data_IF_392034544316
#
_entry.id   IF_392034544316
#
_cell.length_a   1.000
_cell.length_b   1.000
_cell.length_c   1.000
_cell.angle_alpha   90.00
_cell.angle_beta   90.00
_cell.angle_gamma   90.00
#
_symmetry.space_group_name_H-M   'P 1'
#
loop_
_entity.id
_entity.type
_entity.pdbx_description
1 polymer ?
#
# COMPACT_ATOMS: atom_id res chain seq x y z
N UNK A 1 2.09 7.28 13.41
CA UNK A 1 0.96 7.20 14.41
C UNK A 1 0.97 5.29 14.72
N UNK A 2 0.48 5.01 15.77
CA UNK A 2 0.31 3.93 16.59
C UNK A 2 -1.01 3.17 15.68
N UNK A 3 -0.52 2.25 15.19
CA UNK A 3 -2.62 1.74 14.68
C UNK A 3 -3.17 0.68 15.77
N UNK A 4 -4.31 0.98 15.48
CA UNK A 4 -5.21 0.65 16.76
C UNK A 4 -6.69 0.04 16.13
N UNK A 5 -6.65 0.00 15.06
CA UNK A 5 -8.06 -0.93 14.32
C UNK A 5 -7.47 -0.86 13.44
N UNK A 6 -8.07 -2.17 12.32
CA UNK A 6 -8.18 -2.23 10.91
C UNK A 6 -9.68 -2.07 10.70
N UNK A 7 -10.30 -2.12 8.98
CA UNK A 7 -11.79 -1.95 8.86
C UNK A 7 -11.07 -2.92 7.36
N UNK A 8 -11.91 -3.10 7.08
CA UNK A 8 -12.16 -4.04 5.77
C UNK A 8 -13.62 -3.86 4.38
N UNK A 9 -13.98 -3.34 3.32
CA UNK A 9 -14.76 -3.67 2.62
C UNK A 9 -13.74 -4.39 1.80
N UNK A 10 -14.84 -5.63 0.98
CA UNK A 10 -14.23 -6.65 0.47
C UNK A 10 -15.02 -6.96 -0.34
N UNK A 11 -14.90 -6.92 -1.77
CA UNK A 11 -16.06 -7.22 -2.82
C UNK A 11 -15.83 -8.89 -3.30
N UNK A 12 -16.68 -9.79 -3.31
CA UNK A 12 -16.23 -10.64 -4.59
C UNK A 12 -17.05 -11.38 -5.43
N UNK A 13 -16.96 -11.87 -6.18
CA UNK A 13 -17.55 -12.64 -7.16
C UNK A 13 -18.82 -13.58 -6.82
N UNK A 14 -19.52 -13.81 -7.37
CA UNK A 14 -20.52 -15.44 -7.26
C UNK A 14 -19.28 -16.33 -6.50
N UNK A 15 -19.73 -16.64 -4.82
CA UNK A 15 -19.40 -17.54 -4.10
C UNK A 15 -19.46 -18.77 -4.57
N UNK A 16 -20.44 -19.08 -5.69
CA UNK A 16 -20.42 -20.36 -6.12
C UNK A 16 -18.84 -20.68 -7.00
N UNK A 17 -18.37 -19.70 -7.45
CA UNK A 17 -16.97 -19.69 -8.60
C UNK A 17 -16.16 -20.31 -7.74
N UNK A 18 -14.95 -21.32 -7.86
CA UNK A 18 -14.05 -21.79 -7.28
C UNK A 18 -13.17 -20.97 -7.51
N UNK A 19 -12.52 -19.64 -8.75
CA UNK A 19 -11.90 -18.91 -8.63
C UNK A 19 -12.69 -17.55 -7.22
N UNK A 20 -13.85 -17.45 -7.29
CA UNK A 20 -14.26 -16.85 -6.19
C UNK A 20 -13.59 -17.65 -4.55
N UNK A 21 -14.55 -18.13 -4.51
CA UNK A 21 -13.77 -19.10 -3.07
C UNK A 21 -12.29 -18.62 -2.66
N UNK A 22 -11.33 -18.60 -4.29
CA UNK A 22 -9.99 -19.13 -3.84
C UNK A 22 -9.51 -17.51 -3.53
N UNK A 23 -10.12 -16.39 -4.09
CA UNK A 23 -10.03 -15.25 -3.95
C UNK A 23 -10.39 -14.43 -2.50
N UNK A 24 -11.37 -15.17 -2.13
CA UNK A 24 -11.84 -14.64 -0.13
C UNK A 24 -10.89 -15.57 0.70
N UNK A 25 -10.57 -16.82 0.50
CA UNK A 25 -9.79 -17.27 0.99
C UNK A 25 -8.48 -17.00 1.14
N UNK A 26 -7.94 -16.63 -0.03
CA UNK A 26 -6.65 -15.92 0.10
C UNK A 26 -6.27 -14.12 0.88
N UNK A 27 -7.69 -13.41 0.41
CA UNK A 27 -7.58 -12.27 0.73
C UNK A 27 -8.17 -12.28 2.45
N UNK A 28 -8.93 -12.89 2.84
CA UNK A 28 -9.04 -13.29 4.50
C UNK A 28 -7.74 -13.68 5.19
N UNK A 29 -7.13 -14.29 4.15
CA UNK A 29 -5.92 -14.97 5.25
C UNK A 29 -5.21 -13.78 5.25
N UNK A 30 -4.76 -13.13 4.26
CA UNK A 30 -3.44 -11.70 4.17
C UNK A 30 -4.04 -11.16 4.92
N UNK A 31 -5.33 -10.49 5.12
CA UNK A 31 -5.50 -9.41 5.75
C UNK A 31 -5.39 -9.99 7.42
N UNK A 32 -5.67 -11.54 7.70
CA UNK A 32 -5.85 -12.03 9.02
C UNK A 32 -3.96 -12.14 9.26
N UNK A 33 -3.65 -12.74 8.61
CA UNK A 33 -1.91 -12.60 8.86
C UNK A 33 -1.21 -10.89 9.36
N UNK A 34 -1.55 -10.16 8.49
CA UNK A 34 -1.01 -9.14 8.93
C UNK A 34 -1.47 -8.34 10.25
N UNK A 35 -3.09 -8.24 9.84
CA UNK A 35 -3.72 -7.69 11.11
C UNK A 35 -3.07 -8.77 12.85
N UNK A 36 -3.19 -9.85 12.83
CA UNK A 36 -2.53 -11.11 13.73
C UNK A 36 -1.20 -10.76 13.97
N UNK A 37 -0.66 -10.31 12.95
CA UNK A 37 1.36 -10.27 13.51
C UNK A 37 1.25 -9.22 14.05
N UNK A 38 0.71 -7.90 13.79
CA UNK A 38 0.92 -6.45 14.23
C UNK A 38 0.42 -6.29 15.61
N UNK A 39 -0.95 -7.60 16.63
CA UNK A 39 -1.41 -7.48 17.16
C UNK A 39 -2.59 -5.78 17.20
N UNK A 40 -2.92 -5.79 15.85
CA UNK A 40 -4.14 -4.82 15.30
C UNK A 40 -5.48 -5.29 15.01
N UNK A 41 -6.45 -4.95 16.01
CA UNK A 41 -7.49 -5.81 15.70
C UNK A 41 -7.85 -5.41 14.48
N UNK A 42 -9.53 -6.34 13.69
CA UNK A 42 -10.19 -5.82 12.94
C UNK A 42 -11.62 -5.89 13.30
N UNK A 43 -12.17 -4.48 13.47
CA UNK A 43 -13.12 -4.25 14.45
C UNK A 43 -14.32 -4.15 13.82
N UNK A 44 -14.20 -3.95 12.38
CA UNK A 44 -15.51 -3.96 11.44
C UNK A 44 -14.63 -4.12 10.12
N UNK A 45 -16.19 -3.93 9.07
CA UNK A 45 -16.13 -4.20 7.62
C UNK A 45 -17.35 -4.83 7.21
N UNK A 46 -16.95 -5.30 5.82
CA UNK A 46 -18.47 -5.66 4.72
C UNK A 46 -17.08 -6.77 3.98
N UNK A 47 -18.66 -7.68 4.07
CA UNK A 47 -17.98 -8.95 2.72
C UNK A 47 -19.48 -9.17 1.84
N UNK A 48 -19.01 -8.48 0.47
CA UNK A 48 -20.48 -8.38 -0.58
C UNK A 48 -19.91 -9.04 -1.71
N UNK A 49 -21.13 -9.76 -1.96
CA UNK A 49 -20.81 -10.18 -3.58
C UNK A 49 -21.73 -9.96 -4.21
N UNK A 50 -21.25 -9.89 -5.56
CA UNK A 50 -21.66 -9.84 -7.16
C UNK A 50 -21.23 -9.88 -8.36
N UNK A 51 -21.76 -10.16 -9.33
CA UNK A 51 -21.13 -11.16 -10.84
C UNK A 51 -20.71 -10.38 -11.02
N UNK A 52 -20.19 -8.53 -10.79
CA UNK A 52 -19.52 -7.68 -11.38
C UNK A 52 -18.18 -8.37 -11.18
N UNK A 53 -17.76 -8.69 -9.67
CA UNK A 53 -16.54 -9.19 -9.24
C UNK A 53 -15.88 -9.99 -9.49
N UNK A 54 -16.65 -10.96 -10.40
CA UNK A 54 -16.09 -12.26 -11.46
C UNK A 54 -14.73 -12.59 -11.13
N UNK A 55 -14.30 -11.88 -12.08
CA UNK A 55 -12.85 -11.62 -12.45
C UNK A 55 -11.77 -10.99 -11.85
N UNK A 56 -12.37 -9.56 -11.10
CA UNK A 56 -11.81 -8.49 -10.49
C UNK A 56 -12.33 -8.34 -9.24
N UNK A 57 -11.91 -8.71 -8.03
CA UNK A 57 -12.64 -8.10 -6.62
C UNK A 57 -12.31 -7.06 -6.47
N UNK A 58 -12.62 -5.95 -5.29
CA UNK A 58 -12.34 -5.15 -4.91
C UNK A 58 -12.22 -5.42 -3.57
N UNK A 59 -10.85 -5.04 -3.16
CA UNK A 59 -10.52 -4.85 -1.31
C UNK A 59 -9.92 -3.83 -1.29
N UNK A 60 -10.73 -3.39 0.05
CA UNK A 60 -10.68 -1.77 0.25
C UNK A 60 -10.22 -2.16 1.94
N UNK A 61 -8.78 -2.12 2.58
CA UNK A 61 -8.47 -2.03 3.68
C UNK A 61 -7.99 -0.90 3.95
N UNK A 62 -8.76 -0.49 5.61
CA UNK A 62 -8.29 1.02 6.17
C UNK A 62 -7.63 0.55 7.67
N UNK A 63 -6.53 1.06 7.68
CA UNK A 63 -5.89 1.07 8.91
C UNK A 63 -6.41 2.43 9.54
N UNK A 64 -6.69 2.61 11.02
CA UNK A 64 -6.67 3.66 12.13
C UNK A 64 -5.53 3.27 12.91
N UNK A 65 -5.42 4.86 13.06
CA UNK A 65 -3.90 4.71 13.96
C UNK A 65 -4.08 6.07 15.37
N UNK A 66 -3.62 6.01 16.38
CA UNK A 66 -3.00 7.77 16.94
C UNK A 66 -2.18 8.23 16.89
N UNK A 67 -1.50 9.36 16.99
CA UNK A 67 -0.17 10.33 17.12
C UNK A 67 -0.96 11.46 17.76
N UNK A 68 0.23 11.49 18.34
CA UNK A 68 0.30 13.12 19.43
C UNK A 68 0.33 14.20 17.99
N UNK A 69 -0.47 15.01 18.28
CA UNK A 69 -0.29 16.15 17.50
C UNK A 69 0.80 16.88 17.22
N UNK A 70 1.58 17.18 18.47
CA UNK A 70 3.48 17.68 18.44
C UNK A 70 4.14 16.48 18.11
N UNK A 71 3.89 15.52 17.52
CA UNK A 71 4.88 14.09 17.08
C UNK A 71 4.14 13.47 15.46
N UNK A 72 3.75 14.63 14.86
CA UNK A 72 3.31 13.99 13.43
C UNK A 72 4.89 14.42 12.90
N UNK A 73 5.21 13.57 12.05
CA UNK A 73 5.69 13.50 10.92
C UNK A 73 5.45 13.33 9.34
N UNK A 74 6.02 14.20 8.41
CA UNK A 74 5.17 14.66 7.16
C UNK A 74 6.62 13.69 6.84
N UNK A 75 5.91 13.88 5.19
CA UNK A 75 6.53 13.00 4.11
C UNK A 75 7.51 14.66 3.46
N UNK A 76 8.66 14.57 3.74
CA UNK A 76 9.61 15.39 3.20
C UNK A 76 10.73 15.41 2.85
N UNK A 77 11.63 16.22 1.96
CA UNK A 77 12.98 16.09 2.35
C UNK A 77 13.44 17.55 2.59
N UNK A 78 14.39 17.79 3.74
CA UNK A 78 14.66 19.13 3.81
C UNK A 78 16.18 19.12 4.68
N UNK A 79 16.51 19.90 4.83
CA UNK A 79 17.87 20.12 5.74
C UNK A 79 19.27 20.01 4.06
N UNK A 80 19.83 20.61 3.53
CA UNK A 80 21.17 20.36 2.86
C UNK A 80 21.72 19.33 3.46
N UNK A 81 22.63 18.51 2.39
CA UNK A 81 23.63 17.40 3.51
C UNK A 81 22.70 16.55 4.48
N UNK A 82 21.96 16.51 4.73
CA UNK A 82 21.10 15.55 5.92
C UNK A 82 21.09 14.21 4.90
N UNK A 83 21.24 13.15 5.47
CA UNK A 83 21.33 11.64 5.13
C UNK A 83 20.27 11.21 4.78
N UNK A 84 19.82 10.36 3.52
CA UNK A 84 18.41 9.91 2.92
C UNK A 84 18.88 7.90 3.39
N UNK A 85 18.01 7.46 4.40
CA UNK A 85 18.16 5.95 4.64
C UNK A 85 16.99 5.58 4.05
N UNK A 86 17.51 3.95 3.70
CA UNK A 86 16.40 2.93 3.57
C UNK A 86 16.67 2.39 4.23
N UNK A 87 15.28 1.89 5.42
CA UNK A 87 15.13 1.29 6.10
C UNK A 87 14.19 -0.37 6.29
N UNK A 88 14.04 -1.39 6.74
CA UNK A 88 13.10 -2.61 6.50
C UNK A 88 13.94 -3.34 5.59
N UNK A 89 13.15 -4.14 5.06
CA UNK A 89 13.54 -5.06 4.33
C UNK A 89 14.36 -5.10 2.96
N UNK A 90 15.03 -5.96 2.64
CA UNK A 90 15.85 -5.65 1.47
C UNK A 90 15.00 -6.08 0.01
N UNK A 91 15.63 -4.91 -1.16
CA UNK A 91 15.22 -4.59 -2.19
C UNK A 91 14.83 -6.18 -3.17
N UNK A 92 13.81 -6.61 -3.90
CA UNK A 92 14.11 -7.70 -5.23
C UNK A 92 13.52 -7.02 -6.13
N UNK A 93 12.96 -8.08 -6.88
CA UNK A 93 12.25 -7.45 -8.05
C UNK A 93 11.02 -8.19 -8.13
N UNK A 94 10.32 -7.04 -7.00
CA UNK A 94 8.85 -7.60 -6.44
C UNK A 94 8.00 -6.03 -7.04
N UNK A 95 6.49 -6.56 -7.71
CA UNK A 95 6.05 -5.43 -7.64
C UNK A 95 6.36 -4.48 -9.19
N UNK A 96 7.25 -4.49 -9.93
CA UNK A 96 7.68 -4.28 -11.09
C UNK A 96 6.59 -3.80 -12.16
N UNK A 97 6.28 -2.53 -12.32
CA UNK A 97 4.69 -2.67 -13.00
C UNK A 97 3.85 -3.01 -12.23
N UNK A 98 3.93 -3.20 -11.20
CA UNK A 98 2.67 -3.87 -10.38
C UNK A 98 1.28 -3.01 -10.71
N UNK A 99 1.02 -1.41 -10.11
CA UNK A 99 0.23 -0.22 -10.77
C UNK A 99 -0.40 -0.38 -11.72
N UNK A 100 0.56 -0.90 -12.78
CA UNK A 100 0.33 -1.24 -14.66
C UNK A 100 -0.43 -2.49 -14.33
N UNK A 101 0.12 -3.60 -14.03
CA UNK A 101 -0.72 -4.77 -13.88
C UNK A 101 -2.05 -4.84 -13.05
N UNK A 102 -2.31 -3.87 -11.96
CA UNK A 102 -3.41 -3.83 -11.25
C UNK A 102 -4.53 -3.37 -12.17
N UNK A 103 -4.03 -2.21 -12.89
CA UNK A 103 -5.18 -1.82 -13.72
C UNK A 103 -5.56 -2.54 -14.99
N UNK A 104 -4.99 -3.34 -15.09
CA UNK A 104 -4.80 -4.87 -16.44
C UNK A 104 -6.05 -5.78 -16.04
N UNK A 105 -6.48 -5.96 -17.14
CA UNK A 105 -7.67 -7.24 -17.41
C UNK A 105 -6.67 -8.57 -17.15
N UNK A 106 -6.69 -9.37 -15.93
CA UNK A 106 -6.24 -10.10 -15.62
C UNK A 106 -6.52 -11.48 -16.95
N UNK A 107 -5.33 -12.13 -17.18
CA UNK A 107 -5.07 -12.92 -18.56
C UNK A 107 -5.18 -14.40 -17.95
N UNK A 108 -5.03 -15.65 -18.44
CA UNK A 108 -4.34 -16.71 -18.63
C UNK A 108 -3.35 -16.70 -18.39
N UNK A 109 -2.45 -15.73 -19.27
CA UNK A 109 -0.82 -15.56 -19.13
C UNK A 109 -0.17 -14.54 -18.09
N UNK A 110 -0.94 -14.19 -17.41
CA UNK A 110 -0.71 -13.47 -16.30
C UNK A 110 0.62 -13.70 -15.51
N UNK A 111 0.99 -15.26 -15.46
CA UNK A 111 2.08 -16.30 -15.06
C UNK A 111 3.39 -15.60 -15.30
N UNK A 112 3.31 -14.70 -16.46
CA UNK A 112 4.51 -14.48 -17.15
C UNK A 112 4.72 -13.06 -16.58
N UNK A 113 4.06 -12.29 -15.30
CA UNK A 113 3.92 -11.04 -14.99
C UNK A 113 3.87 -10.86 -13.70
N UNK A 114 4.54 -12.53 -12.99
CA UNK A 114 5.00 -12.89 -11.74
C UNK A 114 6.19 -11.63 -11.11
N UNK A 115 6.48 -10.97 -11.96
CA UNK A 115 7.83 -9.73 -11.21
C UNK A 115 6.44 -8.40 -10.33
N UNK A 116 5.79 -8.36 -11.39
CA UNK A 116 4.69 -7.46 -10.93
C UNK A 116 3.57 -7.71 -9.66
N UNK A 117 4.07 -9.18 -8.99
CA UNK A 117 3.39 -9.21 -7.64
C UNK A 117 4.39 -8.63 -6.75
N UNK A 118 3.32 -8.28 -5.55
CA UNK A 118 4.00 -7.64 -4.33
C UNK A 118 4.45 -8.97 -3.45
N UNK A 119 4.83 -8.96 -2.61
CA UNK A 119 5.73 -10.73 -1.43
C UNK A 119 5.74 -9.80 0.30
N UNK A 120 4.22 -10.07 0.62
CA UNK A 120 4.63 -9.28 1.95
C UNK A 120 4.57 -10.14 3.23
N UNK A 121 5.26 -9.62 4.18
CA UNK A 121 6.16 -10.29 5.24
C UNK A 121 5.39 -9.68 6.35
N UNK A 122 4.29 -10.27 7.30
CA UNK A 122 3.83 -9.51 8.05
C UNK A 122 4.60 -9.49 9.27
N UNK A 123 5.70 -10.53 9.39
CA UNK A 123 6.62 -10.01 10.57
C UNK A 123 7.27 -9.17 10.79
N UNK A 124 8.39 -9.02 9.55
CA UNK A 124 9.21 -7.54 9.10
C UNK A 124 8.51 -6.21 9.02
N UNK A 125 6.86 -6.61 8.69
CA UNK A 125 6.31 -5.32 8.91
C UNK A 125 5.79 -4.91 10.38
N UNK A 126 5.92 -5.96 11.14
CA UNK A 126 5.69 -5.69 12.62
C UNK A 126 6.77 -5.28 13.58
N UNK A 127 8.03 -5.70 12.83
CA UNK A 127 9.34 -5.27 13.64
C UNK A 127 9.61 -3.61 12.84
N UNK A 128 9.39 -3.19 11.40
CA UNK A 128 9.37 -1.93 10.94
C UNK A 128 8.43 -1.23 11.73
N UNK A 129 7.11 -1.21 12.06
CA UNK A 129 6.56 -0.86 12.88
C UNK A 129 6.58 -0.36 13.68
N UNK A 130 7.46 -0.96 14.61
CA UNK A 130 8.43 -0.96 16.72
C UNK A 130 8.84 -0.35 15.86
N UNK A 131 10.07 -0.40 15.10
CA UNK A 131 11.17 0.61 15.01
C UNK A 131 10.96 2.25 14.65
N UNK A 132 9.72 2.48 13.46
CA UNK A 132 9.20 3.49 12.88
C UNK A 132 8.68 4.07 14.37
N UNK A 133 8.24 3.20 15.07
CA UNK A 133 7.32 4.14 16.29
C UNK A 133 8.43 4.31 17.70
N UNK A 134 9.70 3.96 17.74
CA UNK A 134 10.88 4.54 18.52
C UNK A 134 11.27 5.07 17.99
N UNK A 135 11.76 5.47 16.46
CA UNK A 135 12.32 6.19 16.27
C UNK A 135 11.62 8.09 16.08
N UNK A 136 10.16 7.53 15.61
CA UNK A 136 9.53 8.65 15.47
C UNK A 136 9.59 9.74 17.28
N UNK A 137 9.90 8.94 18.48
CA UNK A 137 10.47 9.42 19.78
C UNK A 137 11.40 10.47 19.54
N UNK A 138 12.29 9.96 18.66
CA UNK A 138 13.84 10.52 18.32
C UNK A 138 13.52 12.37 17.68
N UNK A 139 14.53 13.42 18.01
CA UNK A 139 14.52 14.09 17.47
C UNK A 139 14.92 13.93 15.73
N UNK A 140 15.75 13.30 15.98
CA UNK A 140 16.76 12.89 14.61
C UNK A 140 15.72 12.56 12.89
N UNK A 141 14.60 12.67 13.31
CA UNK A 141 13.92 12.40 12.04
C UNK A 141 13.77 13.84 11.56
N UNK A 142 13.64 13.95 10.02
CA UNK A 142 12.95 15.33 9.78
C UNK A 142 11.80 15.08 9.17
N UNK A 143 12.02 14.12 8.04
CA UNK A 143 10.83 13.32 7.28
C UNK A 143 10.94 11.77 6.96
N UNK A 144 9.87 11.31 6.86
CA UNK A 144 9.56 9.71 6.69
C UNK A 144 8.11 9.29 5.55
N UNK A 145 8.74 8.42 4.70
CA UNK A 145 7.96 7.62 4.08
C UNK A 145 8.18 6.27 3.59
N UNK A 146 7.18 5.96 3.22
CA UNK A 146 6.71 4.15 2.59
C UNK A 146 6.85 4.12 1.36
N UNK A 147 7.56 2.77 1.12
CA UNK A 147 7.96 2.91 -1.08
C UNK A 147 6.62 2.42 -1.21
N UNK A 148 5.47 2.76 -1.39
CA UNK A 148 4.27 2.42 -2.94
C UNK A 148 5.01 1.54 -3.78
N UNK A 149 3.72 2.35 -4.51
CA UNK A 149 3.84 2.02 -6.42
C UNK A 149 5.04 2.96 -6.55
N UNK A 150 5.36 2.06 -7.50
CA UNK A 150 7.15 3.00 -8.09
C UNK A 150 8.05 2.94 -7.21
N UNK A 151 8.01 2.13 -6.15
CA UNK A 151 8.85 1.90 -4.58
C UNK A 151 9.83 3.34 -4.81
N UNK A 152 11.29 3.12 -4.95
CA UNK A 152 11.92 4.41 -4.63
C UNK A 152 11.99 5.92 -4.72
N UNK A 153 11.39 5.51 -6.49
CA UNK A 153 11.20 6.66 -7.41
C UNK A 153 10.40 7.75 -6.87
N UNK A 154 9.23 6.65 -6.50
CA UNK A 154 8.17 7.52 -5.79
C UNK A 154 8.15 8.68 -4.49
N UNK A 155 8.57 7.46 -3.43
CA UNK A 155 9.26 7.62 -2.13
C UNK A 155 10.22 9.29 -2.23
N UNK A 156 10.89 9.42 -3.19
CA UNK A 156 12.08 10.36 -3.43
C UNK A 156 11.72 11.39 -3.83
N UNK A 157 10.84 11.68 -4.95
CA UNK A 157 10.27 12.45 -6.08
C UNK A 157 9.08 13.04 -5.20
N UNK A 158 7.77 12.26 -4.15
CA UNK A 158 7.33 13.29 -3.02
C UNK A 158 7.61 13.64 -2.22
N UNK A 159 8.65 13.26 -1.16
CA UNK A 159 9.14 13.78 -0.13
C UNK A 159 10.04 15.16 -0.83
N UNK A 160 11.00 15.11 -2.03
CA UNK A 160 11.55 16.44 -2.60
C UNK A 160 10.71 17.50 -3.00
N UNK A 161 9.60 17.22 -4.06
CA UNK A 161 8.73 18.29 -3.88
C UNK A 161 8.03 18.83 -2.98
N UNK A 162 7.38 17.94 -1.84
CA UNK A 162 6.86 18.51 -0.83
C UNK A 162 7.73 19.20 0.08
N UNK A 163 9.45 19.08 0.34
CA UNK A 163 10.29 19.33 0.73
C UNK A 163 11.09 20.55 -0.08
N UNK A 164 10.70 20.75 -1.24
CA UNK A 164 11.38 22.15 -1.90
C UNK A 164 12.80 21.71 -2.20
N UNK A 165 12.86 20.28 -1.94
CA UNK A 165 14.57 19.80 -2.03
C UNK A 165 14.27 18.66 -3.07
N UNK A 166 15.81 18.69 -3.64
CA UNK A 166 16.32 17.45 -4.44
C UNK A 166 17.11 15.84 -3.24
N UNK A 167 17.07 15.10 -4.32
CA UNK A 167 18.08 14.34 -3.13
C UNK A 167 19.29 13.60 -4.49
N UNK A 168 20.17 13.07 -3.77
CA UNK A 168 21.16 12.36 -4.53
C UNK A 168 21.46 11.41 -4.32
N UNK A 169 20.88 10.18 -4.79
CA UNK A 169 21.21 8.91 -4.69
C UNK A 169 21.55 7.81 -5.34
N UNK A 170 22.20 6.96 -4.27
CA UNK A 170 23.08 5.60 -4.98
C UNK A 170 22.56 4.72 -4.66
N UNK A 171 22.34 3.93 -5.90
CA UNK A 171 21.63 2.54 -5.83
C UNK A 171 22.26 1.52 -5.60
N UNK A 172 23.63 1.83 -5.83
CA UNK A 172 24.68 0.33 -5.24
C UNK A 172 24.55 0.37 -4.08
N UNK A 173 24.25 1.08 -3.00
CA UNK A 173 24.30 1.31 -1.54
C UNK A 173 22.80 0.55 -1.38
N UNK A 174 21.87 0.42 -2.24
CA UNK A 174 20.07 -0.31 -1.73
C UNK A 174 20.33 -1.60 -1.25
N UNK A 175 20.42 -2.24 -0.12
CA UNK A 175 20.42 -3.39 0.39
C UNK A 175 19.44 -4.14 -0.61
N UNK A 176 20.23 -5.36 -1.40
CA UNK A 176 19.28 -6.30 -2.29
C UNK A 176 19.26 -7.74 -1.67
N UNK A 177 17.96 -8.21 -2.28
CA UNK A 177 17.54 -9.72 -2.08
C UNK A 177 18.33 -10.28 -2.99
N UNK A 178 18.38 -10.49 -4.27
CA UNK A 178 18.48 -10.73 -5.39
C UNK A 178 20.13 -9.86 -6.10
N UNK A 179 20.92 -10.83 -7.20
CA UNK A 179 21.52 -10.42 -7.21
C UNK A 179 21.96 -9.96 -8.96
N UNK A 180 22.20 -8.61 -9.22
CA UNK A 180 22.31 -8.38 -10.72
C UNK A 180 20.58 -7.88 -11.01
N UNK A 181 20.17 -7.12 -10.15
CA UNK A 181 19.42 -6.21 -10.57
C UNK A 181 19.75 -5.02 -11.38
N UNK A 182 19.01 -4.62 -12.32
CA UNK A 182 19.74 -3.11 -13.12
C UNK A 182 19.44 -1.68 -12.06
N UNK A 183 19.55 -0.80 -12.98
CA UNK A 183 19.15 0.62 -11.73
C UNK A 183 17.89 0.82 -11.97
N UNK A 184 16.76 0.50 -12.95
CA UNK A 184 15.55 0.88 -13.24
C UNK A 184 14.50 -0.32 -12.54
N UNK A 185 14.86 -1.73 -12.03
CA UNK A 185 14.64 -2.91 -11.29
C UNK A 185 14.27 -2.13 -9.75
N UNK A 186 16.22 -1.67 -9.53
CA UNK A 186 16.07 -1.02 -8.33
C UNK A 186 15.19 0.29 -8.07
N UNK A 187 14.98 1.02 -8.51
CA UNK A 187 14.43 2.08 -8.56
C UNK A 187 12.57 1.76 -8.47
N UNK A 188 12.31 1.11 -9.69
CA UNK A 188 10.77 1.02 -9.12
C UNK A 188 9.88 -0.28 -8.89
N UNK A 189 11.06 -1.44 -8.00
CA UNK A 189 10.92 -2.33 -7.17
C UNK A 189 9.67 -1.83 -6.02
N UNK A 190 8.35 -2.57 -5.95
CA UNK A 190 7.85 -2.13 -4.85
C UNK A 190 7.43 -3.34 -4.04
N UNK A 191 9.08 -3.57 -3.06
CA UNK A 191 9.24 -4.96 -2.31
C UNK A 191 8.88 -4.21 -1.20
N UNK A 192 7.55 -4.80 -0.01
CA UNK A 192 7.06 -4.35 0.87
C UNK A 192 7.83 -4.46 1.83
N UNK A 193 7.49 -3.72 2.68
CA UNK A 193 8.17 -3.85 4.47
C UNK A 193 9.54 -2.40 4.60
N UNK A 194 9.16 -1.48 3.60
CA UNK A 194 10.26 -0.40 3.40
C UNK A 194 10.35 0.57 3.43
N UNK A 195 10.62 1.90 3.84
CA UNK A 195 10.57 2.72 4.32
C UNK A 195 11.60 3.65 3.57
N UNK A 196 11.54 5.40 3.06
CA UNK A 196 12.83 6.60 2.92
C UNK A 196 12.81 6.87 4.46
N UNK A 197 13.94 7.31 5.04
CA UNK A 197 13.85 8.19 6.18
C UNK A 197 15.15 9.36 5.62
N UNK A 198 14.69 10.53 6.22
CA UNK A 198 15.50 11.58 6.00
C UNK A 198 15.83 11.98 7.49
N UNK A 199 16.93 12.21 7.64
CA UNK A 199 17.39 12.29 8.88
C UNK A 199 18.67 13.64 8.92
N UNK A 200 18.10 13.75 10.29
CA UNK A 200 19.12 15.09 10.88
C UNK A 200 20.31 15.04 10.92
N UNK A 201 21.62 15.35 10.00
CA UNK A 201 23.02 15.19 10.04
C UNK A 201 23.59 15.11 11.45
N UNK A 202 24.41 14.41 11.80
CA UNK A 202 25.02 13.90 13.17
C UNK A 202 23.98 13.18 13.83
N UNK A 203 22.92 12.61 14.08
CA UNK A 203 21.90 12.04 14.42
C UNK A 203 21.69 10.36 13.93
N UNK A 204 22.71 10.36 12.78
CA UNK A 204 23.20 8.81 12.28
C UNK A 204 23.33 7.31 13.68
N UNK A 205 24.06 7.42 14.50
CA UNK A 205 24.12 6.66 15.41
C UNK A 205 23.13 6.24 16.05
N UNK A 206 22.04 7.32 16.34
CA UNK A 206 20.81 6.86 17.28
C UNK A 206 20.05 6.15 16.13
N UNK A 207 19.68 6.68 14.75
CA UNK A 207 18.55 5.56 13.67
C UNK A 207 19.23 4.27 13.71
N UNK A 208 21.32 4.28 13.81
CA UNK A 208 21.72 2.73 13.86
C UNK A 208 21.03 2.19 14.33
N UNK A 209 21.29 2.24 15.82
CA UNK A 209 21.09 1.98 17.38
C UNK A 209 19.58 1.21 17.15
N UNK A 210 18.54 1.71 17.27
CA UNK A 210 17.25 1.93 16.53
C UNK A 210 16.85 0.49 15.90
N UNK A 211 16.99 0.46 14.62
CA UNK A 211 17.38 -0.64 13.27
C UNK A 211 18.44 -1.90 13.68
N UNK A 212 19.17 -1.57 14.57
CA UNK A 212 20.19 -2.54 15.20
C UNK A 212 19.15 -3.53 16.11
N UNK A 213 18.83 -2.81 16.74
CA UNK A 213 18.09 -3.94 17.97
C UNK A 213 16.77 -3.81 17.34
N UNK A 214 16.11 -3.64 16.27
CA UNK A 214 15.13 -4.09 16.08
C UNK A 214 15.49 -5.32 14.40
N UNK A 215 16.70 -5.86 14.41
CA UNK A 215 17.14 -6.88 13.10
C UNK A 215 16.96 -6.17 11.80
N UNK A 216 16.65 -4.99 11.48
CA UNK A 216 16.39 -4.82 10.17
C UNK A 216 17.39 -4.02 9.63
N UNK A 217 17.36 -4.07 8.44
CA UNK A 217 18.45 -3.38 7.54
C UNK A 217 17.99 -1.40 7.42
N UNK A 218 19.09 -0.94 7.23
CA UNK A 218 19.40 0.32 7.39
C UNK A 218 20.64 1.00 6.62
N UNK A 219 20.85 1.23 5.43
CA UNK A 219 21.92 1.61 4.66
C UNK A 219 21.61 3.39 4.32
N UNK A 220 22.52 3.99 4.37
CA UNK A 220 22.65 5.58 3.91
C UNK A 220 22.89 5.08 1.94
N UNK A 221 21.35 5.58 1.58
CA UNK A 221 21.60 5.51 0.52
C UNK A 221 21.75 7.10 -0.29
N UNK A 222 21.84 8.29 -0.05
CA UNK A 222 22.04 9.40 -0.41
C UNK A 222 22.21 10.34 0.68
N UNK A 223 21.42 11.81 -0.07
CA UNK A 223 21.63 12.81 0.65
C UNK A 223 20.27 14.29 -0.06
N UNK A 224 20.16 15.10 0.62
CA UNK A 224 19.33 16.10 0.33
C UNK A 224 20.26 17.16 -0.03
N UNK A 225 19.88 17.62 -1.83
CA UNK A 225 20.29 18.51 -2.36
C UNK A 225 19.69 19.55 -2.02
N UNK A 226 20.12 21.21 -2.65
CA UNK A 226 19.40 22.59 -2.96
C UNK A 226 18.37 22.63 -4.06
N UNK A 227 18.84 21.77 -5.16
CA UNK A 227 18.26 21.56 -6.04
C UNK A 227 16.80 21.10 -6.72
N UNK A 228 16.10 21.52 -6.95
CA UNK A 228 14.38 20.49 -7.37
C UNK A 228 14.67 19.81 -8.51
N UNK A 229 15.76 18.56 -8.15
CA UNK A 229 16.42 17.45 -8.85
C UNK A 229 16.67 16.22 -8.29
N UNK A 230 15.97 14.93 -8.79
CA UNK A 230 16.23 13.28 -8.51
C UNK A 230 17.84 13.18 -9.07
N UNK A 231 19.06 12.84 -8.84
CA UNK A 231 19.79 11.90 -9.20
C UNK A 231 20.60 10.66 -8.66
N UNK A 232 20.15 9.92 -9.61
CA UNK A 232 20.69 8.26 -9.00
C UNK A 232 22.08 8.16 -9.90
N UNK A 233 22.34 7.14 -8.49
CA UNK A 233 23.45 6.69 -9.08
C UNK A 233 23.97 5.78 -9.14
N UNK A 234 24.86 4.69 -9.84
CA UNK A 234 25.43 3.42 -9.22
C UNK A 234 27.01 3.68 -9.62
N UNK A 235 27.79 2.73 -9.09
CA UNK A 235 29.43 2.75 -8.73
C UNK A 235 29.87 4.22 -9.26
N UNK A 236 29.11 5.62 -8.98
CA UNK A 236 29.51 6.70 -9.32
C UNK A 236 29.43 7.48 -10.89
N UNK A 237 28.59 6.44 -11.60
CA UNK A 237 28.37 6.52 -12.77
C UNK A 237 26.65 7.04 -12.55
N UNK A 238 25.97 8.48 -13.19
CA UNK A 238 24.88 8.93 -13.34
C UNK A 238 23.79 8.21 -14.06
N UNK A 239 22.62 7.24 -13.34
CA UNK A 239 21.93 6.64 -14.69
C UNK A 239 20.40 7.21 -14.88
N UNK A 240 20.36 8.32 -13.57
CA UNK A 240 19.22 9.16 -14.02
C UNK A 240 19.34 10.46 -13.35
N UNK A 241 18.89 11.31 -14.24
CA UNK A 241 18.55 13.05 -14.03
C UNK A 241 17.19 13.24 -14.03
N UNK A 242 16.28 13.68 -13.38
CA UNK A 242 14.80 13.89 -13.37
C UNK A 242 14.66 15.38 -11.99
N UNK A 243 13.82 16.07 -12.79
CA UNK A 243 13.43 16.94 -11.97
C UNK A 243 11.87 16.54 -10.68
N UNK A 244 12.05 16.56 -9.73
CA UNK A 244 11.09 15.97 -8.81
C UNK A 244 9.93 16.36 -9.05
N UNK A 245 9.41 17.40 -9.10
CA UNK A 245 8.43 17.85 -9.53
C UNK A 245 7.80 17.43 -10.60
N UNK A 246 8.47 16.82 -11.78
CA UNK A 246 7.93 16.18 -12.82
C UNK A 246 7.08 14.74 -12.69
N UNK A 247 7.83 14.62 -11.40
CA UNK A 247 7.27 13.12 -11.19
C UNK A 247 6.07 12.49 -10.35
N UNK A 248 5.35 13.76 -9.85
CA UNK A 248 4.76 14.21 -8.85
C UNK A 248 3.14 14.45 -9.63
N UNK A 249 1.94 13.95 -8.84
CA UNK A 249 0.58 14.69 -9.44
C UNK A 249 0.90 15.88 -9.21
N UNK A 250 0.48 16.75 -10.54
CA UNK A 250 0.61 17.87 -10.89
C UNK A 250 1.64 18.30 -11.41
N UNK A 251 2.84 17.43 -11.98
CA UNK A 251 3.80 17.80 -12.42
C UNK A 251 3.76 17.84 -14.06
N UNK A 252 2.27 18.52 -14.46
CA UNK A 252 2.43 18.21 -15.85
C UNK A 252 1.64 17.25 -16.45
N UNK A 253 0.73 16.47 -15.70
CA UNK A 253 0.06 15.63 -15.77
C UNK A 253 -1.40 16.30 -16.58
N UNK A 254 -1.82 15.66 -18.01
CA UNK A 254 -2.48 16.37 -18.74
C UNK A 254 -4.02 16.28 -17.42
N UNK A 255 -4.60 17.36 -17.58
CA UNK A 255 -6.10 17.35 -17.10
C UNK A 255 -7.05 17.36 -18.14
N UNK A 256 -7.71 16.52 -18.10
CA UNK A 256 -8.88 15.68 -18.55
C UNK A 256 -10.24 16.54 -18.46
N UNK A 257 -10.57 17.09 -19.69
CA UNK A 257 -12.08 17.48 -19.14
C UNK A 257 -12.95 16.59 -19.85
N UNK A 258 -13.60 16.04 -18.79
CA UNK A 258 -14.77 14.70 -19.73
C UNK A 258 -16.01 15.23 -19.42
N UNK A 259 -16.98 15.00 -20.72
CA UNK A 259 -18.52 15.38 -20.66
C UNK A 259 -18.86 14.07 -19.90
N UNK A 260 -19.77 13.73 -19.08
CA UNK A 260 -20.61 12.77 -18.41
C UNK A 260 -21.99 12.97 -19.23
N UNK A 261 -22.60 11.62 -18.92
CA UNK A 261 -24.07 11.60 -19.23
C UNK A 261 -24.82 10.89 -18.32
N UNK A 262 -26.14 11.44 -17.76
CA UNK A 262 -27.01 10.26 -17.04
C UNK A 262 -27.05 9.00 -17.65
N UNK A 263 -26.57 8.09 -16.57
CA UNK A 263 -26.95 6.99 -16.89
C UNK A 263 -28.61 6.36 -16.80
N UNK A 264 -29.25 5.39 -18.21
CA UNK A 264 -30.72 5.48 -18.36
C UNK A 264 -31.22 4.70 -17.21
N UNK A 265 -30.49 3.73 -16.46
CA UNK A 265 -30.96 3.15 -15.43
C UNK A 265 -31.07 3.76 -13.74
N UNK A 266 -31.20 5.34 -14.23
CA UNK A 266 -31.56 5.90 -13.13
C UNK A 266 -32.50 6.47 -12.83
N UNK A 267 -33.27 6.47 -14.16
CA UNK A 267 -34.56 6.79 -14.60
C UNK A 267 -35.44 5.77 -14.46
N UNK A 268 -35.13 5.10 -14.77
CA UNK A 268 -35.87 3.44 -14.52
C UNK A 268 -35.46 3.20 -12.88
N UNK A 269 -34.86 3.62 -12.09
CA UNK A 269 -34.56 2.77 -10.35
C UNK A 269 -35.42 3.95 -9.72
N UNK A 270 -36.17 5.40 -10.50
CA UNK A 270 -36.78 6.46 -10.02
C UNK A 270 -38.25 6.35 -10.26
N UNK A 271 -38.78 5.25 -10.77
CA UNK A 271 -39.65 4.79 -11.39
C UNK A 271 -40.43 3.61 -9.94
N UNK A 272 -39.29 2.95 -9.76
CA UNK A 272 -39.31 1.99 -8.73
C UNK A 272 -40.33 2.29 -7.61
N UNK A 273 -41.64 1.73 -7.05
CA UNK A 273 -42.70 1.42 -6.17
C UNK A 273 -42.24 0.39 -5.65
N UNK A 274 -42.37 0.25 -3.87
CA UNK A 274 -42.54 -0.93 -2.95
C UNK A 274 -44.17 -1.54 -4.02
N UNK A 275 -45.04 -0.76 -4.51
CA UNK A 275 -46.23 -1.48 -4.93
C UNK A 275 -45.82 -2.42 -6.22
N UNK A 276 -45.02 -1.94 -7.21
CA UNK A 276 -44.36 -2.89 -7.44
C UNK A 276 -43.81 -4.77 -7.57
N UNK A 277 -43.52 -4.84 -6.14
CA UNK A 277 -42.98 -5.93 -5.52
C UNK A 277 -44.18 -6.80 -5.71
N UNK A 278 -44.29 -7.66 -6.02
CA UNK A 278 -45.42 -8.88 -5.68
C UNK A 278 -45.45 -9.69 -4.02
N UNK A 279 -46.62 -9.50 -4.07
CA UNK A 279 -46.73 -10.20 -2.53
C UNK A 279 -46.52 -11.69 -2.72
N UNK A 280 -45.54 -12.56 -1.79
CA UNK A 280 -45.34 -13.98 -1.92
C UNK A 280 -46.67 -14.51 -1.52
N UNK A 281 -46.64 -15.88 -2.51
CA UNK A 281 -47.75 -16.77 -1.69
C UNK A 281 -47.07 -17.53 -0.33
N UNK A 282 -46.08 -17.87 -0.76
CA UNK A 282 -45.04 -18.85 0.74
C UNK A 282 -44.30 -17.60 1.39
N UNK A 283 -44.18 -16.76 2.50
CA UNK A 283 -43.35 -16.15 3.12
C UNK A 283 -42.10 -17.03 3.55
N UNK A 284 -42.22 -18.21 3.80
CA UNK A 284 -41.41 -19.19 4.24
C UNK A 284 -39.81 -19.54 3.65
N UNK A 285 -40.38 -19.71 2.42
CA UNK A 285 -39.80 -19.45 1.31
C UNK A 285 -38.97 -18.05 1.17
N UNK A 286 -39.67 -17.42 1.09
CA UNK A 286 -39.05 -16.00 0.73
C UNK A 286 -37.73 -15.69 1.90
N UNK A 287 -38.07 -16.04 3.40
CA UNK A 287 -37.05 -16.19 4.49
C UNK A 287 -36.14 -17.00 3.95
N UNK A 288 -36.38 -18.38 3.73
CA UNK A 288 -35.24 -18.94 2.97
C UNK A 288 -34.07 -18.53 2.35
N UNK A 289 -34.67 -17.83 1.08
CA UNK A 289 -33.98 -17.34 0.17
C UNK A 289 -33.10 -16.14 1.06
N UNK A 290 -33.67 -14.77 1.62
CA UNK A 290 -32.81 -14.40 2.11
C UNK A 290 -31.67 -14.40 3.09
N UNK A 291 -32.47 -15.48 3.82
CA UNK A 291 -31.15 -16.01 4.90
C UNK A 291 -29.83 -16.96 4.17
N UNK A 292 -30.40 -17.33 2.98
CA UNK A 292 -29.12 -17.85 2.11
C UNK A 292 -28.72 -16.89 1.66
N UNK A 293 -28.95 -16.35 1.28
CA UNK A 293 -28.40 -15.53 -0.16
C UNK A 293 -26.83 -14.75 0.50
N UNK A 294 -25.95 -14.93 -0.46
CA UNK A 294 -24.07 -14.73 -0.15
C UNK A 294 -24.17 -13.25 0.46
N UNK A 295 -25.38 -12.14 0.45
CA UNK A 295 -25.17 -11.01 1.31
C UNK A 295 -26.09 -10.51 2.72
N UNK A 296 -26.76 -11.53 3.07
CA UNK A 296 -27.26 -11.43 3.82
C UNK A 296 -26.94 -12.63 5.39
N UNK A 297 -26.13 -14.14 4.53
CA UNK A 297 -25.82 -14.99 5.36
C UNK A 297 -24.53 -14.78 6.02
N UNK A 298 -24.64 -15.40 7.02
CA UNK A 298 -23.64 -14.62 8.30
C UNK A 298 -22.23 -14.83 7.56
N UNK A 299 -21.05 -13.90 8.05
CA UNK A 299 -20.12 -13.61 7.86
C UNK A 299 -19.24 -14.64 8.73
N UNK A 300 -19.20 -15.03 9.77
CA UNK A 300 -19.27 -15.85 10.86
C UNK A 300 -17.64 -16.24 10.16
N UNK A 301 -17.22 -17.04 9.36
CA UNK A 301 -16.36 -17.61 8.94
C UNK A 301 -15.12 -16.69 8.83
N UNK A 302 -15.31 -15.56 8.15
CA UNK A 302 -14.14 -14.62 8.24
C UNK A 302 -13.96 -13.44 8.91
N UNK A 303 -14.79 -13.39 9.83
CA UNK A 303 -14.47 -13.04 11.31
C UNK A 303 -13.68 -13.24 12.19
N UNK A 304 -13.81 -15.13 12.40
CA UNK A 304 -13.47 -16.04 12.87
C UNK A 304 -11.68 -15.92 12.33
N UNK A 305 -11.44 -15.39 11.17
CA UNK A 305 -9.70 -15.49 11.07
C UNK A 305 -9.04 -14.26 11.32
N UNK A 306 -9.68 -13.75 12.08
CA UNK A 306 -9.17 -12.30 12.65
C UNK A 306 -9.19 -12.09 14.20
N UNK A 307 -7.75 -11.00 14.53
CA UNK A 307 -7.86 -10.86 16.18
C UNK A 307 -8.98 -9.68 16.28
N UNK A 308 -10.14 -10.06 16.96
CA UNK A 308 -11.02 -8.99 17.24
C UNK A 308 -10.61 -8.71 18.83
N UNK A 309 -9.98 -8.93 19.30
CA UNK A 309 -9.32 -8.78 20.85
C UNK A 309 -9.08 -7.24 21.18
N UNK A 310 -9.39 -6.19 21.72
CA UNK A 310 -8.89 -5.36 21.82
C UNK A 310 -8.29 -4.82 23.34
#
# INVERSE_FOLDING_TARGET
ARPVAQLNSLRFGDPKLDRTKWHVKGVVKGIGDYGNSFGVPVLAGEVFFDKTYNTNPLINAMSVGLVKKDRIISAVAKGVGNPVYIVGSSTGKDGIHGATFASANLTENSSEDLPSVQVGDPFMEKLLLEATLELNKSAAVIGMQDMGAAGIICSTSEMSEKGEHGMKIDLGKVPLRQKNMDPFEILLSESQERMLVVVEKGHEKEVERIFDKWDLNREIIGEVIEEDKLYFYVDDELVADVPASSLVLGGGAPVYDREYTKPAYIDEYKKFSIDDVPEPSNYLEVVMELINSPNIASKRWVVEQYDTMV
#
